data_IF_701533098270
#
_entry.id   IF_701533098270
#
_cell.length_a   1.000
_cell.length_b   1.000
_cell.length_c   1.000
_cell.angle_alpha   90.00
_cell.angle_beta   90.00
_cell.angle_gamma   90.00
#
_symmetry.space_group_name_H-M   'P 1'
#
loop_
_entity.id
_entity.type
_entity.pdbx_description
1 polymer ?
#
# COMPACT_ATOMS: atom_id res chain seq x y z
N UNK A 1 22.90 18.42 -6.90
CA UNK A 1 22.36 17.56 -6.98
C UNK A 1 22.37 16.67 -6.01
N UNK A 2 21.17 15.93 -5.71
CA UNK A 2 21.55 14.72 -4.65
C UNK A 2 21.52 13.22 -5.62
N UNK A 3 21.99 12.01 -5.09
CA UNK A 3 22.10 11.14 -5.85
C UNK A 3 21.94 10.00 -4.46
N UNK A 4 21.42 9.09 -4.96
CA UNK A 4 20.97 7.01 -4.03
C UNK A 4 21.63 6.09 -4.37
N UNK A 5 22.63 6.05 -3.47
CA UNK A 5 22.97 4.65 -3.94
C UNK A 5 23.08 3.52 -3.00
N UNK A 6 22.37 2.13 -4.05
CA UNK A 6 21.80 1.34 -2.64
C UNK A 6 22.26 -0.27 -2.94
N UNK A 7 22.35 -1.10 -2.25
CA UNK A 7 23.22 -2.36 -2.58
C UNK A 7 22.34 -2.94 -3.59
N UNK A 8 22.58 -3.77 -4.45
CA UNK A 8 21.57 -4.37 -5.51
C UNK A 8 21.55 -5.82 -4.63
N UNK A 9 19.99 -6.26 -4.94
CA UNK A 9 19.80 -7.89 -4.78
C UNK A 9 20.30 -8.35 -5.56
N UNK A 10 20.70 -9.39 -5.62
CA UNK A 10 21.37 -10.59 -6.43
C UNK A 10 20.37 -11.37 -6.49
N UNK A 11 20.52 -12.23 -7.63
CA UNK A 11 19.09 -13.53 -7.71
C UNK A 11 18.13 -13.09 -8.04
N UNK A 12 17.71 -11.76 -8.56
CA UNK A 12 16.34 -10.93 -7.82
C UNK A 12 15.15 -11.79 -8.59
N UNK A 13 14.43 -11.82 -7.59
CA UNK A 13 12.73 -12.18 -7.35
C UNK A 13 12.04 -10.76 -7.22
N UNK A 14 11.07 -10.31 -8.28
CA UNK A 14 10.59 -9.55 -7.92
C UNK A 14 8.82 -9.99 -7.52
N UNK A 15 8.24 -9.43 -5.97
CA UNK A 15 7.07 -9.97 -6.03
C UNK A 15 6.12 -9.06 -5.82
N UNK A 16 4.85 -8.64 -6.12
CA UNK A 16 4.12 -7.49 -5.57
C UNK A 16 2.90 -8.41 -5.11
N UNK A 17 1.94 -7.51 -3.89
CA UNK A 17 0.91 -8.18 -3.03
C UNK A 17 0.10 -6.89 -2.85
N UNK A 18 -1.38 -7.00 -3.52
CA UNK A 18 -2.35 -6.21 -3.15
C UNK A 18 -2.83 -6.50 -1.87
N UNK A 19 -3.27 -5.12 -1.13
CA UNK A 19 -3.78 -5.16 0.24
C UNK A 19 -4.92 -4.11 0.46
N UNK A 20 -5.70 -4.64 1.17
CA UNK A 20 -7.27 -3.88 0.93
C UNK A 20 -7.43 -4.07 2.35
N UNK A 21 -8.02 -3.03 2.88
CA UNK A 21 -8.70 -2.70 4.58
C UNK A 21 -8.51 -1.47 4.92
N UNK A 22 -8.82 -1.60 6.14
CA UNK A 22 -7.56 -0.05 6.97
C UNK A 22 -6.96 -0.68 8.08
N UNK A 23 -6.27 0.02 9.18
CA UNK A 23 -5.40 -0.18 10.45
C UNK A 23 -6.07 -1.82 11.31
N UNK A 24 -7.28 -1.77 11.01
CA UNK A 24 -8.11 -3.13 12.00
C UNK A 24 -8.19 -3.82 11.15
N UNK A 25 -8.76 -3.97 10.10
CA UNK A 25 -8.95 -4.82 8.83
C UNK A 25 -7.95 -4.88 7.75
N UNK A 26 -7.14 -5.25 7.73
CA UNK A 26 -6.63 -5.63 6.18
C UNK A 26 -6.22 -6.65 5.80
N UNK A 27 -6.69 -7.24 4.50
CA UNK A 27 -6.28 -8.35 4.22
C UNK A 27 -5.52 -8.66 2.49
N UNK A 28 -4.21 -9.53 2.55
CA UNK A 28 -3.85 -9.34 1.45
C UNK A 28 -3.91 -10.13 0.33
N UNK A 29 -3.87 -9.72 -0.99
CA UNK A 29 -4.14 -10.71 -2.30
C UNK A 29 -3.66 -11.57 -1.97
N UNK A 30 -3.66 -12.47 -3.31
CA UNK A 30 -2.54 -13.24 -4.01
C UNK A 30 -1.58 -12.45 -4.61
N UNK A 31 0.09 -13.56 -4.78
CA UNK A 31 0.91 -12.50 -4.91
C UNK A 31 1.15 -12.67 -6.28
N UNK A 32 1.80 -11.88 -7.04
CA UNK A 32 2.04 -12.13 -8.31
C UNK A 32 3.69 -11.95 -8.22
N UNK A 33 4.26 -12.56 -9.48
CA UNK A 33 6.12 -12.95 -9.56
C UNK A 33 5.86 -12.17 -10.83
N UNK A 34 7.07 -10.87 -11.43
CA UNK A 34 7.02 -10.26 -12.18
C UNK A 34 8.05 -11.14 -13.18
N UNK A 35 7.95 -11.42 -14.03
CA UNK A 35 8.96 -11.64 -14.87
C UNK A 35 9.78 -10.81 -15.91
N UNK A 36 11.37 -10.53 -15.41
CA UNK A 36 11.93 -9.28 -15.45
C UNK A 36 12.53 -10.06 -17.42
N UNK A 37 12.49 -8.95 -18.15
CA UNK A 37 13.54 -9.43 -19.11
C UNK A 37 14.73 -9.22 -19.04
N UNK A 38 15.51 -9.79 -18.69
CA UNK A 38 16.88 -10.36 -18.64
C UNK A 38 18.20 -8.64 -18.77
N UNK A 39 18.20 -8.44 -17.01
CA UNK A 39 18.61 -7.40 -16.63
C UNK A 39 18.07 -5.75 -16.63
N UNK A 40 17.60 -5.51 -15.66
CA UNK A 40 17.52 -3.90 -14.91
C UNK A 40 16.27 -3.55 -16.24
N UNK A 41 14.82 -3.69 -15.29
CA UNK A 41 13.45 -3.00 -15.97
C UNK A 41 13.91 -1.65 -15.57
N UNK A 42 14.64 -0.87 -16.87
CA UNK A 42 15.04 0.20 -16.36
C UNK A 42 13.43 0.97 -16.45
N UNK A 43 13.90 2.42 -15.70
CA UNK A 43 12.28 3.25 -15.22
C UNK A 43 11.86 3.32 -17.06
N UNK A 44 12.23 3.26 -17.86
CA UNK A 44 12.22 3.22 -19.36
C UNK A 44 11.29 2.39 -19.28
N UNK A 45 11.36 0.51 -19.03
CA UNK A 45 10.34 -0.10 -19.23
C UNK A 45 9.01 0.01 -18.18
N UNK A 46 9.20 0.17 -17.41
CA UNK A 46 7.95 0.75 -16.21
C UNK A 46 6.95 1.62 -16.65
N UNK A 47 7.80 2.58 -17.37
CA UNK A 47 6.66 3.94 -17.44
C UNK A 47 6.85 4.67 -19.06
N UNK A 48 7.98 4.12 -20.17
CA UNK A 48 7.97 4.64 -21.46
C UNK A 48 7.50 3.42 -22.19
N UNK A 49 7.43 2.33 -21.45
CA UNK A 49 6.59 1.12 -22.23
C UNK A 49 5.00 1.51 -23.16
N UNK A 50 4.97 2.69 -23.41
CA UNK A 50 3.74 3.07 -23.81
C UNK A 50 3.74 3.85 -25.42
N UNK A 51 5.11 4.35 -25.72
CA UNK A 51 5.16 4.64 -26.26
C UNK A 51 6.81 4.87 -27.49
N UNK A 52 6.24 4.78 -28.77
CA UNK A 52 7.20 4.94 -29.79
C UNK A 52 7.36 3.56 -30.56
N UNK A 53 6.15 3.27 -31.78
CA UNK A 53 6.64 2.54 -33.07
C UNK A 53 5.28 3.27 -33.68
N UNK A 54 6.22 3.58 -34.71
CA UNK A 54 5.36 4.36 -35.67
C UNK A 54 4.87 3.66 -36.46
N UNK A 55 3.96 3.13 -37.43
CA UNK A 55 3.86 2.09 -38.25
C UNK A 55 2.00 1.17 -37.82
N UNK A 56 0.98 2.24 -38.23
CA UNK A 56 -0.39 2.03 -39.49
C UNK A 56 -1.39 1.03 -38.43
N UNK A 57 -2.40 1.48 -38.42
CA UNK A 57 -3.61 1.01 -38.75
C UNK A 57 -4.45 0.26 -37.70
N UNK A 58 -5.25 0.96 -37.16
CA UNK A 58 -6.98 0.09 -37.29
C UNK A 58 -7.51 -1.02 -35.95
N UNK A 59 -7.92 0.22 -35.50
CA UNK A 59 -9.75 -0.05 -34.21
C UNK A 59 -9.25 -0.98 -32.89
N UNK A 60 -9.36 -0.46 -32.04
CA UNK A 60 -9.68 -0.97 -30.63
C UNK A 60 -8.87 -0.05 -29.74
N UNK A 61 -9.41 0.77 -29.20
CA UNK A 61 -8.76 1.25 -28.14
C UNK A 61 -8.72 0.00 -26.59
N UNK A 62 -7.64 -0.70 -26.77
CA UNK A 62 -7.49 -1.55 -25.49
C UNK A 62 -5.97 -0.55 -24.70
N UNK A 63 -6.47 -0.73 -23.46
CA UNK A 63 -5.18 -0.02 -22.56
C UNK A 63 -4.51 -1.03 -22.64
N UNK A 64 -3.28 -1.16 -23.41
CA UNK A 64 -2.73 -1.88 -23.64
C UNK A 64 -0.90 -1.83 -22.22
N UNK A 65 -1.06 -1.20 -21.16
CA UNK A 65 -0.59 -0.26 -20.66
C UNK A 65 0.37 -1.34 -19.38
N UNK A 66 -0.80 -2.45 -19.28
CA UNK A 66 -0.33 -3.55 -18.04
C UNK A 66 -0.40 -4.83 -18.35
N UNK A 67 -0.84 -5.19 -20.17
CA UNK A 67 -0.73 -6.52 -20.02
C UNK A 67 0.22 -6.86 -21.00
N UNK A 68 1.39 -6.35 -20.82
CA UNK A 68 2.55 -6.33 -21.68
C UNK A 68 4.37 -7.30 -20.63
N UNK A 69 3.97 -7.31 -19.34
CA UNK A 69 4.53 -7.89 -18.39
C UNK A 69 4.13 -9.42 -18.48
N UNK A 70 5.38 -9.87 -18.70
CA UNK A 70 5.12 -11.75 -18.12
C UNK A 70 5.05 -11.42 -16.83
N UNK A 71 4.02 -11.96 -16.42
CA UNK A 71 4.02 -12.37 -14.64
C UNK A 71 3.36 -13.41 -14.49
N UNK A 72 3.46 -13.90 -13.33
CA UNK A 72 3.12 -15.04 -12.85
C UNK A 72 2.53 -15.36 -12.07
N UNK A 73 0.80 -15.51 -12.03
CA UNK A 73 -0.18 -15.61 -10.83
C UNK A 73 -1.37 -16.71 -10.77
N UNK A 74 -0.86 -17.22 -8.72
CA UNK A 74 0.01 -16.81 -8.09
C UNK A 74 1.67 -16.82 -8.29
N UNK A 75 2.25 -16.15 -7.65
CA UNK A 75 3.95 -16.19 -7.93
C UNK A 75 4.31 -17.61 -7.16
N UNK A 76 5.40 -18.00 -8.04
CA UNK A 76 6.04 -19.54 -7.84
C UNK A 76 6.68 -19.32 -6.60
N UNK A 77 6.34 -19.11 -5.43
CA UNK A 77 6.70 -19.19 -3.87
C UNK A 77 5.95 -20.76 -3.33
N UNK A 78 6.79 -20.85 -1.90
CA UNK A 78 6.44 -21.55 -1.18
C UNK A 78 5.45 -21.37 -0.66
N UNK A 79 4.45 -22.58 0.35
CA UNK A 79 3.27 -22.04 0.60
C UNK A 79 3.53 -20.68 2.15
N UNK A 80 4.56 -21.67 2.61
CA UNK A 80 5.55 -20.46 3.74
C UNK A 80 5.73 -19.39 3.22
N UNK A 81 6.62 -19.30 2.29
CA UNK A 81 7.37 -18.06 1.34
C UNK A 81 6.21 -17.13 1.37
N UNK A 82 4.67 -17.71 0.68
CA UNK A 82 3.55 -16.81 -0.09
C UNK A 82 3.03 -16.28 1.36
N UNK A 83 2.88 -16.90 2.49
CA UNK A 83 2.16 -16.26 3.95
C UNK A 83 3.19 -15.53 4.40
N UNK A 84 4.57 -15.71 4.43
CA UNK A 84 5.55 -14.54 5.26
C UNK A 84 5.43 -13.21 4.14
N UNK A 85 5.15 -12.86 2.99
CA UNK A 85 5.44 -11.84 2.14
C UNK A 85 3.68 -11.61 2.10
N UNK A 86 2.66 -12.25 2.01
CA UNK A 86 1.40 -11.46 2.50
C UNK A 86 1.43 -10.68 4.17
N UNK A 87 2.14 -12.15 5.07
CA UNK A 87 1.69 -10.88 6.74
C UNK A 87 2.44 -9.95 6.43
N UNK A 88 3.78 -9.76 5.43
CA UNK A 88 4.74 -8.53 5.56
C UNK A 88 4.26 -7.54 5.16
N UNK A 89 3.75 -7.80 3.60
CA UNK A 89 2.17 -6.85 3.51
C UNK A 89 1.62 -6.14 4.62
N UNK A 90 0.93 -6.95 4.63
CA UNK A 90 -0.08 -6.51 5.79
C UNK A 90 0.32 -5.77 6.95
N UNK A 91 1.89 -6.03 7.26
CA UNK A 91 2.21 -5.31 8.44
C UNK A 91 2.45 -3.91 8.08
N UNK A 92 3.37 -3.43 6.81
CA UNK A 92 3.96 -2.76 5.69
C UNK A 92 2.51 -1.55 5.90
N UNK A 93 1.64 -2.18 5.36
CA UNK A 93 0.08 -1.34 4.79
C UNK A 93 -0.56 -0.66 5.98
N UNK A 94 -0.37 -1.37 7.20
CA UNK A 94 -1.16 -0.73 8.75
C UNK A 94 0.52 0.36 8.93
N UNK A 95 1.78 -0.30 9.30
CA UNK A 95 2.79 0.60 10.29
C UNK A 95 2.71 1.99 8.94
N UNK A 96 2.48 2.36 7.88
CA UNK A 96 2.41 3.31 6.91
C UNK A 96 1.09 3.71 7.27
N UNK A 97 0.15 3.73 7.56
CA UNK A 97 -1.21 4.35 7.98
C UNK A 97 -2.19 3.87 6.90
N UNK A 98 -1.92 2.93 6.15
CA UNK A 98 -2.74 2.72 5.06
C UNK A 98 -3.98 2.72 5.17
N UNK A 99 -5.08 3.06 3.52
CA UNK A 99 -6.64 2.54 3.79
C UNK A 99 -7.05 2.49 2.61
N UNK A 100 -8.07 1.81 2.12
CA UNK A 100 -8.19 1.50 0.86
C UNK A 100 -7.78 0.68 0.47
N UNK A 101 -6.97 0.90 -1.15
CA UNK A 101 -6.00 -0.65 -1.35
C UNK A 101 -4.54 0.06 -2.20
N UNK A 102 -4.35 -1.03 -1.46
CA UNK A 102 -2.45 -0.20 -1.97
C UNK A 102 -1.86 -1.31 -2.61
N UNK A 103 -0.54 -1.54 -3.14
CA UNK A 103 0.09 -3.22 -4.18
C UNK A 103 1.48 -2.44 -3.21
N UNK A 104 2.07 -3.31 -2.68
CA UNK A 104 3.42 -3.62 -2.04
C UNK A 104 4.19 -4.52 -2.73
N UNK A 105 5.29 -3.60 -2.91
CA UNK A 105 6.09 -4.74 -4.24
C UNK A 105 7.10 -5.13 -3.42
N UNK A 106 7.89 -6.24 -3.59
CA UNK A 106 9.06 -6.96 -2.57
C UNK A 106 10.01 -7.35 -3.71
N UNK A 107 11.52 -7.16 -2.93
CA UNK A 107 12.61 -7.13 -3.82
C UNK A 107 13.16 -9.27 -3.08
N UNK A 108 13.10 -10.05 -3.69
CA UNK A 108 13.36 -11.34 -3.01
C UNK A 108 14.77 -11.77 -3.31
N UNK A 109 15.70 -12.18 -2.61
CA UNK A 109 17.03 -12.62 -3.32
C UNK A 109 16.75 -14.11 -2.89
N UNK A 110 16.75 -14.95 -4.45
CA UNK A 110 16.78 -16.26 -4.66
C UNK A 110 17.66 -16.86 -3.96
N UNK A 111 18.78 -16.62 -3.93
CA UNK A 111 19.63 -17.46 -3.37
C UNK A 111 19.95 -17.63 -1.70
N UNK A 112 19.39 -16.58 -0.97
CA UNK A 112 19.36 -17.05 0.37
C UNK A 112 17.88 -16.78 1.46
N UNK A 113 17.02 -16.77 0.39
CA UNK A 113 15.69 -16.12 0.46
C UNK A 113 14.93 -14.62 1.36
N UNK A 114 16.22 -14.04 1.36
CA UNK A 114 15.50 -12.72 2.14
C UNK A 114 15.00 -11.99 1.61
N UNK A 115 14.05 -11.15 1.92
CA UNK A 115 13.24 -10.19 2.02
C UNK A 115 12.94 -9.12 1.91
N UNK A 116 13.25 -7.93 1.11
CA UNK A 116 12.88 -6.58 1.39
C UNK A 116 11.63 -5.83 0.62
N UNK A 117 11.10 -4.95 1.64
CA UNK A 117 10.02 -4.50 1.33
C UNK A 117 10.79 -3.31 0.25
N UNK A 118 10.68 -2.91 -0.89
CA UNK A 118 10.78 -2.03 -1.86
C UNK A 118 10.13 -0.62 -1.93
N UNK A 119 8.48 -1.10 -2.03
CA UNK A 119 7.80 0.22 -2.57
C UNK A 119 7.02 0.19 -2.19
N UNK A 120 6.08 1.00 -1.76
CA UNK A 120 4.55 0.95 -1.36
C UNK A 120 3.39 2.05 -2.63
N UNK A 121 2.84 1.07 -3.62
CA UNK A 121 1.97 1.87 -4.59
C UNK A 121 0.62 2.20 -3.75
N UNK A 122 0.19 3.46 -3.38
CA UNK A 122 -1.28 3.68 -2.99
C UNK A 122 -2.06 3.80 -3.70
N UNK A 123 -2.49 4.31 -4.78
CA UNK A 123 -2.75 4.17 -5.64
C UNK A 123 -2.53 3.36 -7.41
N UNK A 124 -3.01 1.65 -6.64
CA UNK A 124 -2.00 0.67 -8.26
C UNK A 124 -2.84 0.63 -9.66
N UNK A 125 -2.61 0.78 -10.16
CA UNK A 125 -2.83 0.94 -11.63
C UNK A 125 -3.64 -0.29 -11.48
N UNK A 126 -5.14 0.05 -12.51
CA UNK A 126 -6.01 -0.60 -12.39
C UNK A 126 -6.78 -1.20 -10.92
N UNK A 127 -6.58 -0.60 -9.53
CA UNK A 127 -6.23 -1.38 -7.93
C UNK A 127 -5.94 -2.48 -7.94
N UNK A 128 -5.03 -2.80 -8.82
CA UNK A 128 -4.50 -4.56 -8.65
C UNK A 128 -5.91 -5.07 -8.86
N UNK A 129 -7.02 -5.03 -9.23
CA UNK A 129 -8.33 -5.84 -9.65
C UNK A 129 -8.01 -7.06 -9.96
N UNK A 130 -6.76 -7.16 -10.71
CA UNK A 130 -6.66 -8.41 -11.59
C UNK A 130 -5.81 -9.84 -10.41
N UNK A 131 -5.23 -9.33 -9.00
CA UNK A 131 -5.21 -9.77 -8.22
C UNK A 131 -6.24 -10.33 -7.04
N UNK A 132 -6.78 -9.38 -7.26
CA UNK A 132 -8.50 -9.76 -6.15
C UNK A 132 -9.60 -10.87 -6.79
N UNK A 133 -9.65 -10.40 -8.29
CA UNK A 133 -10.15 -11.90 -9.11
C UNK A 133 -9.64 -12.78 -8.74
N UNK A 134 -8.49 -13.55 -8.48
CA UNK A 134 -7.52 -14.48 -8.35
C UNK A 134 -7.58 -15.34 -6.76
N UNK A 135 -7.95 -13.94 -5.64
CA UNK A 135 -8.50 -14.34 -5.12
C UNK A 135 -9.82 -14.58 -4.14
N UNK A 136 -10.56 -15.03 -4.75
CA UNK A 136 -12.44 -15.25 -5.11
C UNK A 136 -13.08 -13.82 -4.20
N UNK A 137 -12.72 -12.59 -5.07
CA UNK A 137 -13.34 -11.28 -5.24
C UNK A 137 -13.16 -10.76 -6.51
N UNK A 138 -14.34 -10.30 -6.96
CA UNK A 138 -15.01 -9.67 -7.84
C UNK A 138 -14.55 -8.55 -8.61
N UNK A 139 -14.59 -7.61 -9.27
CA UNK A 139 -14.42 -6.59 -9.44
C UNK A 139 -15.53 -5.15 -8.70
N UNK A 140 -16.79 -5.85 -8.95
CA UNK A 140 -17.68 -5.29 -8.08
C UNK A 140 -17.19 -5.47 -6.27
N UNK A 141 -17.26 -6.59 -5.78
CA UNK A 141 -17.06 -6.44 -4.35
C UNK A 141 -15.70 -5.64 -4.02
N UNK A 142 -14.62 -5.51 -4.88
CA UNK A 142 -13.44 -4.75 -4.87
C UNK A 142 -14.12 -3.31 -4.48
N UNK A 143 -14.77 -3.04 -5.55
CA UNK A 143 -15.43 -1.55 -5.64
C UNK A 143 -16.18 -1.40 -4.51
N UNK A 144 -17.17 -1.53 -3.93
CA UNK A 144 -18.06 -1.91 -2.89
C UNK A 144 -17.19 -1.97 -2.05
N UNK A 145 -16.45 -2.53 -1.38
CA UNK A 145 -15.35 -2.84 -0.30
C UNK A 145 -14.57 -1.70 -0.35
N UNK A 146 -14.53 -0.72 -1.12
CA UNK A 146 -13.53 1.01 -1.12
C UNK A 146 -14.47 1.63 -1.45
N UNK A 147 -15.78 1.63 -1.48
CA UNK A 147 -16.57 2.52 -1.14
C UNK A 147 -16.51 2.92 0.42
N UNK A 148 -16.99 1.46 1.04
CA UNK A 148 -17.68 1.11 2.41
C UNK A 148 -16.51 1.59 3.12
N UNK A 149 -15.06 1.30 3.24
CA UNK A 149 -13.91 1.91 3.59
C UNK A 149 -14.13 3.35 3.62
N UNK A 150 -14.13 3.57 2.43
CA UNK A 150 -14.03 5.90 2.21
C UNK A 150 -15.19 6.13 2.95
N UNK A 151 -16.38 5.44 3.32
CA UNK A 151 -17.39 5.61 4.22
C UNK A 151 -17.27 5.67 5.61
N UNK A 152 -16.46 4.75 5.92
CA UNK A 152 -16.05 4.31 7.39
C UNK A 152 -15.06 5.22 7.97
N UNK A 153 -13.56 5.68 6.65
CA UNK A 153 -12.83 6.48 7.57
C UNK A 153 -13.64 8.15 7.39
N UNK A 154 -14.46 8.65 6.74
CA UNK A 154 -15.24 10.08 6.48
C UNK A 154 -15.51 9.81 7.95
N UNK A 155 -16.85 9.47 8.12
CA UNK A 155 -17.45 8.89 9.24
C UNK A 155 -16.58 9.17 10.68
N UNK A 156 -15.38 8.23 10.93
CA UNK A 156 -14.34 8.14 11.94
C UNK A 156 -13.75 9.31 12.11
N UNK A 157 -13.32 10.32 10.69
CA UNK A 157 -12.44 11.83 11.07
C UNK A 157 -13.91 12.82 11.26
N UNK A 158 -14.80 12.30 10.88
CA UNK A 158 -16.03 13.47 11.37
C UNK A 158 -16.34 13.50 13.09
N UNK A 159 -16.51 12.40 12.98
CA UNK A 159 -15.86 11.93 14.58
C UNK A 159 -15.22 12.38 15.99
N UNK A 160 -14.18 13.10 15.13
CA UNK A 160 -12.94 13.29 15.99
C UNK A 160 -12.94 14.54 15.99
N UNK A 161 -13.11 15.05 17.93
CA UNK A 161 -12.87 16.51 17.88
C UNK A 161 -11.63 17.08 17.94
N UNK A 162 -11.54 18.00 16.75
CA UNK A 162 -10.15 18.94 16.50
C UNK A 162 -9.79 20.26 17.66
N UNK A 163 -11.14 20.41 18.58
CA UNK A 163 -10.78 21.57 19.11
C UNK A 163 -11.50 21.40 20.14
N UNK A 164 -11.08 21.65 21.64
CA UNK A 164 -12.01 21.69 22.75
C UNK A 164 -11.49 23.02 23.49
N UNK A 165 -12.71 23.59 24.02
CA UNK A 165 -12.42 24.51 25.32
C UNK A 165 -11.64 23.62 26.44
N UNK A 166 -10.31 24.44 26.59
CA UNK A 166 -9.55 23.54 28.04
C UNK A 166 -9.79 24.86 29.03
N UNK A 167 -10.57 24.73 29.98
CA UNK A 167 -10.50 26.05 30.94
C UNK A 167 -9.78 25.74 32.06
N UNK A 168 -8.78 25.04 31.97
CA UNK A 168 -7.48 24.44 32.67
C UNK A 168 -7.12 25.80 33.57
N UNK A 169 -7.06 26.95 33.06
CA UNK A 169 -6.35 28.36 33.44
C UNK A 169 -7.63 29.31 34.78
N UNK A 170 -8.88 28.71 34.51
CA UNK A 170 -9.62 28.98 34.87
C UNK A 170 -9.65 28.20 36.58
N UNK A 171 -9.69 26.93 36.30
CA UNK A 171 -9.40 25.92 37.54
C UNK A 171 -8.29 26.72 38.88
N UNK A 172 -7.33 26.69 38.20
CA UNK A 172 -6.19 27.67 38.78
C UNK A 172 -6.69 28.53 39.67
N UNK A 173 -7.31 29.61 38.85
CA UNK A 173 -8.00 30.65 39.87
C UNK A 173 -9.15 30.63 40.77
N UNK A 174 -9.73 29.41 41.28
CA UNK A 174 -10.13 29.26 42.13
C UNK A 174 -9.17 29.07 43.28
N UNK A 175 -7.43 29.14 43.50
CA UNK A 175 -7.09 28.65 44.60
C UNK A 175 -7.40 29.84 45.78
N UNK A 176 -7.43 29.02 47.02
CA UNK A 176 -7.55 29.16 48.42
C UNK A 176 -7.51 31.28 48.64
N UNK A 177 -8.80 31.51 48.93
CA UNK A 177 -8.91 32.43 50.02
C UNK A 177 -8.43 32.40 51.22
N UNK A 178 -6.98 33.00 51.57
CA UNK A 178 -6.63 32.45 52.63
C UNK A 178 -7.28 32.72 53.91
N UNK A 179 -7.50 32.25 54.53
CA UNK A 179 -8.26 32.38 55.99
C UNK A 179 -7.21 33.75 56.69
N UNK A 180 -8.17 34.20 56.91
CA UNK A 180 -7.51 35.76 57.89
C UNK A 180 -7.60 35.37 59.21
N UNK A 181 -6.58 35.18 59.49
CA UNK A 181 -5.86 34.82 60.90
C UNK A 181 -6.58 36.11 61.98
N UNK A 182 -7.34 35.30 62.89
CA UNK A 182 -7.85 36.68 64.05
C UNK A 182 -6.78 36.67 64.64
N UNK A 183 -6.44 37.65 65.04
CA UNK A 183 -5.51 38.14 66.25
C UNK A 183 -6.83 38.57 67.75
N UNK A 184 -6.07 38.05 68.51
CA UNK A 184 -6.41 38.24 70.10
C UNK A 184 -5.86 39.46 70.23
#
# INVERSE_FOLDING_TARGET
KKFIVEEIVTQLVEVNCSVIGDFSSAKPSVLEEVMGSDEFLSFRDKYEGGGGSKGAKTGGTKSQGMASTNRIIPARLTDEGTKYVQDLAVQTFRVLGSAGVARIDFLINAENNEVYVNEINTIPGSLSFYLWEKTDRNFTELMTSLVELALKRQRERESLTFSFESNVLALQGAGTKGAKGTKA
#
